data_IF_550367152538
#
_entry.id   IF_550367152538
#
_cell.length_a   1.000
_cell.length_b   1.000
_cell.length_c   1.000
_cell.angle_alpha   90.00
_cell.angle_beta   90.00
_cell.angle_gamma   90.00
#
_symmetry.space_group_name_H-M   'P 1'
#
loop_
_entity.id
_entity.type
_entity.pdbx_description
1 polymer ?
#
# COMPACT_ATOMS: atom_id res chain seq x y z
N UNK A 1 -4.44 -7.82 9.48
CA UNK A 1 -3.48 -6.49 9.17
C UNK A 1 -3.61 -6.45 7.44
N UNK A 2 -3.93 -5.16 7.25
CA UNK A 2 -4.27 -4.70 5.73
C UNK A 2 -2.90 -3.96 5.20
N UNK A 3 -1.92 -4.39 3.59
CA UNK A 3 -1.75 -3.37 3.01
C UNK A 3 -1.96 -2.89 2.02
N UNK A 4 -1.77 -2.02 1.54
CA UNK A 4 -2.22 -1.11 0.09
C UNK A 4 -1.38 -0.59 -0.59
N UNK A 5 -1.08 -0.69 -2.17
CA UNK A 5 -0.06 -0.55 -2.75
C UNK A 5 -0.89 0.41 -3.79
N UNK A 6 -0.47 1.82 -4.26
CA UNK A 6 -1.44 3.01 -4.65
C UNK A 6 -0.54 3.88 -5.42
N UNK A 7 -1.07 4.67 -6.44
CA UNK A 7 -0.79 5.84 -7.08
C UNK A 7 -1.67 6.90 -7.54
N UNK A 8 -1.38 8.34 -8.01
CA UNK A 8 -2.10 8.78 -8.22
C UNK A 8 -3.38 8.13 -9.77
N UNK A 9 -2.89 6.84 -10.49
CA UNK A 9 -3.39 6.52 -11.84
C UNK A 9 -4.42 5.38 -10.78
N UNK A 10 -4.13 5.18 -9.44
CA UNK A 10 -5.09 4.10 -8.88
C UNK A 10 -4.58 2.84 -8.06
N UNK A 11 -5.09 2.23 -7.49
CA UNK A 11 -4.72 1.04 -6.53
C UNK A 11 -3.85 -0.08 -7.46
N UNK A 12 -2.84 -0.05 -7.37
CA UNK A 12 -1.82 -0.94 -7.95
C UNK A 12 -2.29 -2.74 -7.45
N UNK A 13 -2.10 -2.78 -5.68
CA UNK A 13 -2.29 -3.78 -5.00
C UNK A 13 -2.59 -3.36 -3.82
N UNK A 14 -3.25 -4.61 -2.91
CA UNK A 14 -3.61 -5.05 -1.73
C UNK A 14 -3.26 -6.12 -1.45
N UNK A 15 -3.46 -6.66 -0.16
CA UNK A 15 -2.95 -7.61 0.78
C UNK A 15 -3.55 -8.10 2.01
N UNK A 16 -4.34 -8.84 2.32
CA UNK A 16 -5.00 -9.05 3.67
C UNK A 16 -3.61 -10.10 4.14
N UNK A 17 -3.55 -9.56 5.38
CA UNK A 17 -2.41 -10.57 5.98
C UNK A 17 -3.34 -11.73 7.01
N UNK A 18 -3.02 -13.11 6.94
CA UNK A 18 -3.93 -13.91 8.01
C UNK A 18 -3.95 -13.21 9.52
N UNK A 19 -5.04 -13.55 10.70
CA UNK A 19 -5.12 -12.95 11.76
C UNK A 19 -4.00 -13.31 12.90
N UNK A 20 -4.04 -11.45 13.21
CA UNK A 20 -2.53 -12.14 14.51
C UNK A 20 -1.00 -12.11 13.58
N UNK A 21 -0.91 -11.91 12.14
CA UNK A 21 0.40 -12.37 11.70
C UNK A 21 0.45 -10.66 11.26
N UNK A 22 1.87 -10.29 11.52
CA UNK A 22 2.85 -9.40 10.97
C UNK A 22 3.23 -8.76 9.83
N UNK A 23 3.88 -8.17 9.36
CA UNK A 23 4.63 -8.03 8.15
C UNK A 23 6.12 -8.26 8.69
N UNK A 24 6.36 -9.41 7.95
CA UNK A 24 8.17 -9.54 7.87
C UNK A 24 8.99 -8.73 7.14
N UNK A 25 9.88 -8.07 7.02
CA UNK A 25 11.01 -8.36 5.83
C UNK A 25 10.49 -9.00 4.55
N UNK A 26 10.77 -10.44 4.65
CA UNK A 26 10.38 -10.86 3.92
C UNK A 26 9.34 -11.06 2.70
N UNK A 27 8.10 -10.79 3.48
CA UNK A 27 6.66 -10.88 2.94
C UNK A 27 6.71 -9.01 2.51
N UNK A 28 6.97 -7.79 2.88
CA UNK A 28 6.94 -7.00 2.22
C UNK A 28 7.80 -6.93 1.59
N UNK A 29 9.07 -7.23 1.16
CA UNK A 29 9.90 -7.98 -0.47
C UNK A 29 8.99 -8.24 -1.48
N UNK A 30 8.09 -9.62 -1.04
CA UNK A 30 7.42 -10.43 -1.99
C UNK A 30 6.02 -9.57 -2.37
N UNK A 31 5.25 -8.54 -1.81
CA UNK A 31 4.74 -7.43 -1.98
C UNK A 31 5.68 -5.90 -2.84
N UNK A 32 6.26 -5.77 -2.53
CA UNK A 32 7.23 -5.35 -3.50
C UNK A 32 7.27 -5.80 -5.10
N UNK A 33 7.73 -7.08 -5.16
CA UNK A 33 7.80 -7.62 -6.04
C UNK A 33 6.38 -8.01 -6.69
N UNK A 34 5.36 -8.49 -6.36
CA UNK A 34 4.00 -8.41 -6.77
C UNK A 34 3.47 -7.23 -7.21
N UNK A 35 3.49 -5.61 -6.11
CA UNK A 35 3.32 -4.78 -6.81
C UNK A 35 4.06 -3.94 -8.30
N UNK A 36 4.99 -4.56 -8.09
CA UNK A 36 6.20 -4.00 -9.23
C UNK A 36 5.70 -4.49 -10.78
N UNK A 37 5.03 -5.83 -10.36
CA UNK A 37 5.27 -6.85 -11.84
C UNK A 37 3.48 -6.22 -11.95
N UNK A 38 2.60 -6.19 -11.13
CA UNK A 38 1.08 -5.62 -11.60
C UNK A 38 0.75 -4.14 -12.19
N UNK A 39 1.95 -3.22 -11.86
CA UNK A 39 2.48 -1.51 -12.24
C UNK A 39 3.09 -1.74 -14.05
N UNK A 40 3.86 -3.33 -13.73
CA UNK A 40 4.35 -2.90 -15.42
C UNK A 40 3.68 -3.45 -16.01
N UNK A 41 2.21 -4.54 -15.59
CA UNK A 41 1.07 -4.73 -16.50
C UNK A 41 0.60 -3.59 -16.81
N UNK A 42 -0.12 -2.63 -15.94
CA UNK A 42 -0.88 -1.51 -16.14
C UNK A 42 -0.29 -0.61 -16.64
N UNK A 43 0.55 -0.20 -16.55
CA UNK A 43 1.62 0.83 -16.91
C UNK A 43 3.05 0.72 -17.11
N UNK A 44 3.29 0.06 -18.66
CA UNK A 44 4.85 -0.19 -18.66
C UNK A 44 5.89 0.92 -18.59
N UNK A 45 5.06 1.66 -19.58
CA UNK A 45 6.01 3.06 -19.76
C UNK A 45 6.78 3.75 -18.64
N UNK A 46 5.84 3.69 -16.93
CA UNK A 46 6.39 3.96 -15.86
C UNK A 46 7.83 3.12 -15.38
N UNK A 47 7.30 1.57 -15.32
CA UNK A 47 8.31 0.91 -15.13
C UNK A 47 9.81 1.21 -15.98
N UNK A 48 9.46 1.19 -17.44
CA UNK A 48 10.26 1.32 -18.13
C UNK A 48 11.14 2.42 -18.29
N UNK A 49 10.47 3.97 -18.19
CA UNK A 49 10.97 4.96 -18.82
C UNK A 49 11.56 6.15 -17.54
N UNK A 50 10.67 5.89 -16.54
CA UNK A 50 10.90 6.49 -15.08
C UNK A 50 11.04 5.75 -14.12
N UNK A 51 12.34 6.22 -13.39
CA UNK A 51 12.66 5.59 -11.80
C UNK A 51 11.51 5.71 -11.16
N UNK A 52 10.74 4.38 -10.17
CA UNK A 52 9.69 4.08 -10.05
C UNK A 52 10.29 5.13 -7.97
N UNK A 53 9.58 6.23 -7.93
CA UNK A 53 9.40 6.59 -6.74
C UNK A 53 8.79 5.73 -5.68
N UNK A 54 8.84 5.61 -4.30
CA UNK A 54 8.04 5.02 -3.12
C UNK A 54 8.47 5.63 -2.01
N UNK A 55 7.07 6.00 -1.57
CA UNK A 55 6.88 6.45 -0.19
C UNK A 55 6.43 5.12 1.12
N UNK A 56 7.26 5.20 2.03
CA UNK A 56 6.39 3.89 2.48
C UNK A 56 7.20 4.92 3.97
N UNK A 57 6.66 4.24 5.28
CA UNK A 57 7.08 4.19 6.40
C UNK A 57 8.30 3.81 6.80
N UNK A 58 8.85 3.98 7.78
CA UNK A 58 10.62 3.87 8.50
C UNK A 58 10.33 2.35 9.64
N UNK A 59 8.93 1.57 9.53
CA UNK A 59 8.59 0.69 10.18
C UNK A 59 9.72 -0.45 10.00
N UNK A 60 10.19 -1.39 11.17
CA UNK A 60 11.49 -2.26 11.39
C UNK A 60 11.78 -2.86 10.07
N UNK A 61 10.65 -3.69 9.16
CA UNK A 61 10.80 -4.47 8.27
C UNK A 61 10.80 -3.85 7.18
N UNK A 62 10.46 -2.81 6.63
CA UNK A 62 10.84 -1.64 5.65
C UNK A 62 12.58 -0.81 4.97
N UNK A 63 13.02 -0.67 6.29
CA UNK A 63 14.17 -0.26 6.19
C UNK A 63 15.25 -1.20 6.64
N UNK A 64 14.97 -2.66 6.81
CA UNK A 64 15.39 -3.63 6.69
C UNK A 64 16.51 -4.05 5.26
N UNK A 65 17.80 -4.59 5.42
CA UNK A 65 18.88 -5.11 4.61
C UNK A 65 17.96 -5.78 3.23
N UNK A 66 17.47 -6.83 3.50
CA UNK A 66 16.78 -7.24 2.80
C UNK A 66 15.60 -6.61 1.35
N UNK A 67 14.72 -5.11 1.82
CA UNK A 67 14.61 -4.58 1.61
C UNK A 67 15.13 -3.60 0.64
N UNK A 68 16.23 -2.82 1.38
CA UNK A 68 16.60 -1.98 0.69
C UNK A 68 17.65 -2.65 -0.72
N UNK A 69 17.95 -4.02 -0.43
CA UNK A 69 18.79 -4.88 -1.52
C UNK A 69 17.23 -4.87 -3.03
N UNK A 70 16.19 -5.76 -2.36
CA UNK A 70 14.88 -5.51 -3.28
C UNK A 70 14.72 -4.64 -4.13
N UNK A 71 14.52 -2.95 -3.67
CA UNK A 71 14.23 -1.73 -4.06
C UNK A 71 15.64 -1.48 -5.06
N UNK A 72 16.92 -1.89 -4.80
CA UNK A 72 17.97 -1.46 -5.61
C UNK A 72 17.73 -2.45 -7.12
N UNK A 73 17.17 -3.14 -7.20
CA UNK A 73 16.94 -4.89 -7.68
C UNK A 73 16.17 -4.62 -8.74
N UNK A 74 15.29 -3.88 -7.85
CA UNK A 74 14.11 -3.44 -9.02
C UNK A 74 13.88 -1.80 -9.51
N UNK A 75 15.08 -1.06 -9.38
CA UNK A 75 15.50 0.26 -9.29
C UNK A 75 14.42 1.29 -8.81
N UNK A 76 13.79 0.94 -7.55
CA UNK A 76 12.93 1.65 -6.76
C UNK A 76 13.51 2.45 -5.56
N UNK A 77 13.72 3.84 -6.39
CA UNK A 77 14.11 4.59 -4.44
C UNK A 77 13.04 5.51 -4.04
N UNK A 78 13.27 4.68 -2.87
CA UNK A 78 12.56 5.05 -1.19
C UNK A 78 12.60 6.62 -1.27
N UNK A 79 11.60 7.47 -0.99
CA UNK A 79 12.07 8.73 -0.62
C UNK A 79 11.98 8.21 1.29
N UNK A 80 12.94 9.40 1.28
CA UNK A 80 13.28 9.49 3.02
C UNK A 80 11.69 9.96 3.55
N UNK A 81 11.31 9.26 4.71
CA UNK A 81 9.71 9.44 5.09
C UNK A 81 10.72 9.85 6.62
N UNK A 82 9.97 11.27 7.39
CA UNK A 82 10.43 11.91 8.69
C UNK A 82 9.77 10.65 9.73
N UNK A 83 10.75 10.48 11.07
CA UNK A 83 10.32 9.66 11.69
C UNK A 83 8.86 9.94 12.41
N UNK A 84 7.95 9.40 12.88
CA UNK A 84 6.67 9.73 13.36
C UNK A 84 5.73 10.69 13.04
N UNK A 85 6.03 11.01 11.91
CA UNK A 85 5.07 11.90 11.07
C UNK A 85 3.64 10.86 9.94
N UNK A 86 2.98 10.79 10.71
CA UNK A 86 1.32 10.35 10.04
C UNK A 86 1.10 11.69 9.44
N UNK A 87 0.84 12.32 9.75
CA UNK A 87 0.44 13.33 8.46
C UNK A 87 0.89 13.60 7.06
N UNK A 88 2.05 13.14 6.96
CA UNK A 88 2.68 13.31 5.71
C UNK A 88 2.50 11.61 4.61
N UNK A 89 2.00 11.07 5.10
CA UNK A 89 1.36 9.57 4.51
C UNK A 89 0.02 10.17 3.70
N UNK A 90 0.11 9.97 2.24
CA UNK A 90 -1.59 10.23 1.95
C UNK A 90 -2.23 9.09 1.93
N UNK A 91 -1.43 7.53 2.23
CA UNK A 91 -2.45 6.93 2.87
C UNK A 91 -2.65 6.77 4.41
N UNK A 92 -2.21 7.43 5.40
CA UNK A 92 -2.49 7.48 6.66
C UNK A 92 -3.84 8.76 6.33
N UNK A 93 -3.60 9.56 5.85
CA UNK A 93 -3.96 11.13 6.32
C UNK A 93 -5.45 10.73 5.49
N UNK A 94 -5.28 10.34 4.60
CA UNK A 94 -6.41 10.42 3.30
C UNK A 94 -7.21 8.61 3.47
N UNK A 95 -6.60 7.94 3.03
CA UNK A 95 -6.96 6.22 2.27
C UNK A 95 -7.81 5.78 4.26
N UNK A 96 -7.02 5.77 4.98
CA UNK A 96 -7.15 5.33 6.65
C UNK A 96 -8.05 5.89 7.29
N UNK A 97 -8.08 7.60 6.94
CA UNK A 97 -8.87 8.59 7.26
C UNK A 97 -10.59 7.87 7.06
N UNK A 98 -10.53 7.91 5.72
CA UNK A 98 -11.99 7.70 4.87
C UNK A 98 -12.78 6.26 5.21
N UNK A 99 -11.31 5.05 5.14
CA UNK A 99 -11.69 4.11 5.45
C UNK A 99 -12.27 3.95 7.10
N UNK A 100 -11.75 4.33 7.80
CA UNK A 100 -12.01 4.05 9.36
C UNK A 100 -13.55 4.80 9.44
N UNK A 101 -13.98 5.97 8.58
CA UNK A 101 -14.73 6.85 8.51
C UNK A 101 -16.46 5.78 7.93
N UNK A 102 -15.83 5.14 7.10
CA UNK A 102 -16.76 3.66 6.27
C UNK A 102 -16.64 2.74 7.86
N UNK A 103 -15.64 2.17 8.17
CA UNK A 103 -15.96 1.50 8.93
C UNK A 103 -16.44 1.75 10.23
N UNK A 104 -16.65 3.29 11.15
CA UNK A 104 -17.01 3.09 12.53
C UNK A 104 -18.23 2.89 13.17
N UNK A 105 -19.38 2.18 11.82
CA UNK A 105 -20.76 1.92 12.70
C UNK A 105 -20.91 0.23 11.81
N UNK A 106 -19.83 -0.35 11.53
CA UNK A 106 -20.18 -2.02 11.47
C UNK A 106 -19.54 -2.82 11.96
N UNK A 107 -20.30 -3.80 12.03
CA UNK A 107 -19.87 -4.89 13.29
C UNK A 107 -19.52 -6.01 12.60
N UNK A 108 -17.98 -6.81 12.69
CA UNK A 108 -17.60 -7.83 11.74
C UNK A 108 -17.95 -8.97 12.53
N UNK A 109 -17.92 -9.62 12.23
CA UNK A 109 -17.72 -11.70 12.63
C UNK A 109 -16.73 -11.77 12.27
N UNK A 110 -16.31 -11.92 11.49
CA UNK A 110 -15.09 -12.53 10.95
C UNK A 110 -14.44 -12.00 9.84
N UNK A 111 -13.37 -12.31 9.91
CA UNK A 111 -12.19 -11.45 8.75
C UNK A 111 -12.63 -11.88 7.04
N UNK A 112 -13.41 -12.83 6.61
CA UNK A 112 -13.63 -12.47 5.53
C UNK A 112 -15.03 -11.21 5.56
N UNK A 113 -15.65 -10.97 6.72
CA UNK A 113 -16.86 -9.43 6.93
C UNK A 113 -15.78 -8.46 6.29
N UNK A 114 -14.73 -8.36 7.02
CA UNK A 114 -13.61 -6.97 7.02
C UNK A 114 -13.26 -6.93 5.72
N UNK A 115 -12.84 -8.11 4.81
CA UNK A 115 -12.41 -8.33 4.26
C UNK A 115 -13.23 -7.67 2.46
N UNK A 116 -14.39 -8.34 2.69
CA UNK A 116 -15.76 -7.94 1.95
C UNK A 116 -16.28 -6.21 1.92
N UNK A 117 -15.83 -6.02 3.06
CA UNK A 117 -16.35 -4.61 3.54
C UNK A 117 -15.11 -3.60 2.85
N UNK A 118 -14.02 -3.86 3.06
CA UNK A 118 -12.59 -3.32 2.18
C UNK A 118 -12.40 -2.96 1.02
N UNK A 119 -13.82 -4.24 -0.03
CA UNK A 119 -13.88 -4.76 -1.45
C UNK A 119 -14.86 -3.37 -1.41
N UNK A 120 -15.89 -3.48 -0.71
CA UNK A 120 -17.02 -2.63 -0.78
C UNK A 120 -16.55 -0.84 -0.76
N UNK A 121 -15.60 -0.85 0.58
CA UNK A 121 -15.37 0.69 0.18
C UNK A 121 -14.29 0.67 -0.96
N UNK A 122 -13.21 -0.02 -1.56
CA UNK A 122 -12.47 0.14 -2.52
C UNK A 122 -13.39 0.29 -3.31
N UNK A 123 -14.37 -0.03 -4.40
CA UNK A 123 -15.07 -0.27 -5.15
C UNK A 123 -16.16 1.06 -5.19
N UNK A 124 -16.58 1.88 -4.02
CA UNK A 124 -17.80 2.76 -4.23
C UNK A 124 -16.86 3.69 -3.67
N UNK A 125 -15.38 4.01 -3.15
CA UNK A 125 -14.77 5.39 -2.84
C UNK A 125 -13.67 5.11 -3.41
N UNK A 126 -12.88 4.52 -3.69
CA UNK A 126 -11.60 4.71 -4.18
C UNK A 126 -11.49 5.57 -5.92
N UNK A 127 -12.48 5.07 -6.45
CA UNK A 127 -12.19 6.41 -7.70
C UNK A 127 -12.48 7.97 -7.44
N UNK A 128 -12.83 8.35 -6.45
CA UNK A 128 -12.89 9.69 -5.90
C UNK A 128 -11.36 10.06 -5.00
N UNK A 129 -11.17 9.16 -4.40
CA UNK A 129 -9.37 9.28 -3.89
C UNK A 129 -8.67 9.72 -4.87
N UNK A 130 -8.47 9.48 -5.91
CA UNK A 130 -7.95 9.26 -7.40
C UNK A 130 -8.04 10.76 -8.41
N UNK A 131 -9.08 11.17 -8.00
CA UNK A 131 -9.52 12.87 -8.55
C UNK A 131 -9.37 14.16 -7.73
N UNK A 132 -9.27 13.56 -6.81
CA UNK A 132 -8.64 14.85 -5.54
C UNK A 132 -7.78 15.21 -5.26
N UNK A 133 -6.28 14.54 -6.50
CA UNK A 133 -5.07 15.08 -6.22
C UNK A 133 -4.34 15.37 -7.91
#
# INVERSE_FOLDING_TARGET
MITVWWSKHGLIHYAFLPLGQAITAQSYCDQIHKKYTKLGQMQPALVIRHGLLLLHDNAQPHVSRIVFQKLNELRIEARPHPHYTTDLSPTDYHLFKHLDSFLKERAFKNQGDVESAFLEFLESRFPDFIRME
#
